data_IF_354463471664
#
_entry.id   IF_354463471664
#
_cell.length_a   1.000
_cell.length_b   1.000
_cell.length_c   1.000
_cell.angle_alpha   90.00
_cell.angle_beta   90.00
_cell.angle_gamma   90.00
#
_symmetry.space_group_name_H-M   'P 1'
#
loop_
_entity.id
_entity.type
_entity.pdbx_description
1 polymer ?
#
# COMPACT_ATOMS: atom_id res chain seq x y z
N UNK A 1 11.40 -4.91 -57.09
CA UNK A 1 12.08 -5.43 -55.75
C UNK A 1 12.64 -6.92 -55.57
N UNK A 2 13.96 -7.12 -55.96
CA UNK A 2 14.84 -8.24 -55.87
C UNK A 2 14.78 -8.54 -54.51
N UNK A 3 14.27 -9.68 -53.73
CA UNK A 3 14.26 -10.20 -52.92
C UNK A 3 15.91 -10.48 -52.50
N UNK A 4 16.11 -10.32 -50.94
CA UNK A 4 17.69 -10.43 -50.33
C UNK A 4 18.39 -11.90 -50.97
N UNK A 5 17.36 -12.69 -51.45
CA UNK A 5 17.88 -13.94 -51.69
C UNK A 5 18.11 -14.58 -52.58
N UNK A 6 17.89 -13.11 -53.85
CA UNK A 6 18.40 -13.52 -55.33
C UNK A 6 19.71 -12.69 -55.47
N UNK A 7 19.70 -11.86 -54.38
CA UNK A 7 21.05 -11.10 -54.38
C UNK A 7 22.14 -11.94 -54.23
N UNK A 8 22.06 -13.18 -53.56
CA UNK A 8 23.14 -14.32 -53.01
C UNK A 8 23.52 -14.39 -54.76
N UNK A 9 24.04 -14.04 -55.33
CA UNK A 9 25.22 -14.44 -56.72
C UNK A 9 25.98 -15.41 -55.64
N UNK A 10 25.48 -16.72 -56.49
CA UNK A 10 26.80 -17.57 -55.70
C UNK A 10 28.40 -17.17 -56.52
N UNK A 11 28.80 -17.08 -55.33
CA UNK A 11 30.16 -17.17 -55.28
C UNK A 11 31.03 -18.16 -54.54
N UNK A 12 30.74 -19.03 -55.28
CA UNK A 12 31.34 -20.29 -53.74
C UNK A 12 32.89 -19.99 -53.21
N UNK A 13 33.54 -19.51 -54.59
CA UNK A 13 34.79 -19.62 -54.44
C UNK A 13 35.15 -18.17 -53.09
N UNK A 14 34.70 -17.48 -53.17
CA UNK A 14 34.36 -16.37 -52.02
C UNK A 14 34.19 -16.88 -50.97
N UNK A 15 33.34 -17.80 -50.65
CA UNK A 15 32.08 -18.40 -49.50
C UNK A 15 33.41 -18.81 -49.15
N UNK A 16 34.31 -19.85 -49.59
CA UNK A 16 34.99 -20.66 -49.34
C UNK A 16 36.55 -20.49 -49.24
N UNK A 17 36.96 -18.91 -49.36
CA UNK A 17 37.67 -18.47 -48.84
C UNK A 17 37.68 -17.62 -47.45
N UNK A 18 36.59 -17.13 -47.56
CA UNK A 18 36.03 -16.52 -46.70
C UNK A 18 36.04 -17.49 -45.09
N UNK A 19 35.53 -18.25 -45.73
CA UNK A 19 35.39 -19.45 -44.69
C UNK A 19 36.54 -20.05 -43.95
N UNK A 20 37.64 -20.43 -45.32
CA UNK A 20 39.28 -20.38 -44.67
C UNK A 20 39.37 -20.00 -43.94
N UNK A 21 39.67 -18.55 -44.00
CA UNK A 21 39.91 -16.94 -42.81
C UNK A 21 38.76 -16.68 -41.72
N UNK A 22 38.04 -17.73 -41.41
CA UNK A 22 37.21 -17.34 -40.39
C UNK A 22 37.47 -18.62 -39.23
N UNK A 23 37.35 -18.46 -37.91
CA UNK A 23 37.52 -20.08 -36.74
C UNK A 23 35.83 -20.13 -36.67
N UNK A 24 35.74 -21.36 -37.07
CA UNK A 24 34.65 -22.38 -36.59
C UNK A 24 34.03 -21.96 -35.71
N UNK A 25 33.18 -21.76 -35.31
CA UNK A 25 31.83 -21.38 -34.13
C UNK A 25 31.20 -22.59 -34.39
N UNK A 26 30.93 -22.90 -32.97
CA UNK A 26 29.95 -23.97 -32.29
C UNK A 26 28.58 -23.15 -32.66
N UNK A 27 27.49 -24.02 -33.86
CA UNK A 27 26.21 -23.21 -33.51
C UNK A 27 25.47 -22.96 -32.22
N UNK A 28 24.76 -22.24 -32.23
CA UNK A 28 24.18 -21.58 -31.06
C UNK A 28 22.72 -22.18 -30.65
N UNK A 29 22.26 -23.20 -29.78
CA UNK A 29 21.27 -23.67 -29.02
C UNK A 29 20.19 -22.52 -29.61
N UNK A 30 20.45 -21.46 -30.02
CA UNK A 30 19.07 -20.61 -30.74
C UNK A 30 19.22 -20.87 -31.95
N UNK A 31 20.14 -21.05 -32.92
CA UNK A 31 20.38 -21.16 -34.21
C UNK A 31 19.89 -22.47 -34.14
N UNK A 32 20.26 -23.44 -33.39
CA UNK A 32 19.57 -24.81 -33.20
C UNK A 32 18.47 -25.05 -33.32
N UNK A 33 17.51 -24.49 -32.31
CA UNK A 33 16.14 -23.67 -32.34
C UNK A 33 15.49 -23.58 -33.67
N UNK A 34 16.18 -22.39 -34.22
CA UNK A 34 15.67 -21.89 -35.54
C UNK A 34 15.59 -23.15 -36.44
N UNK A 35 16.35 -23.75 -36.57
CA UNK A 35 16.75 -24.37 -37.89
C UNK A 35 15.98 -25.87 -37.76
N UNK A 36 15.91 -26.75 -36.28
CA UNK A 36 14.50 -27.60 -36.03
C UNK A 36 13.33 -26.80 -35.79
N UNK A 37 12.90 -26.03 -35.52
CA UNK A 37 11.68 -25.36 -36.20
C UNK A 37 11.05 -25.47 -37.26
N UNK A 38 11.93 -24.26 -38.24
CA UNK A 38 12.00 -24.62 -39.75
C UNK A 38 11.76 -25.88 -40.63
N UNK A 39 12.22 -26.85 -39.91
CA UNK A 39 12.11 -28.47 -40.16
C UNK A 39 10.57 -29.04 -39.62
N UNK A 40 9.63 -28.25 -38.86
CA UNK A 40 8.69 -28.19 -38.47
C UNK A 40 8.85 -29.20 -36.80
N UNK A 41 9.78 -29.09 -36.48
CA UNK A 41 10.48 -29.78 -35.18
C UNK A 41 9.57 -29.29 -33.63
N UNK A 42 9.61 -30.03 -32.91
CA UNK A 42 9.06 -29.48 -31.32
C UNK A 42 10.27 -28.85 -30.59
N UNK A 43 10.10 -27.62 -30.33
CA UNK A 43 10.58 -26.67 -29.18
C UNK A 43 10.33 -27.09 -27.73
N UNK A 44 11.09 -25.91 -27.24
CA UNK A 44 10.49 -25.23 -25.73
C UNK A 44 9.30 -24.88 -26.54
N UNK A 45 7.99 -25.41 -25.30
CA UNK A 45 6.98 -25.14 -25.25
C UNK A 45 6.22 -23.06 -25.55
N UNK A 46 6.91 -23.03 -24.68
CA UNK A 46 6.85 -21.01 -24.58
C UNK A 46 7.46 -20.18 -25.73
N UNK A 47 7.96 -20.53 -26.53
CA UNK A 47 9.09 -20.92 -27.34
C UNK A 47 8.46 -21.14 -28.96
N UNK A 48 7.84 -21.97 -28.64
CA UNK A 48 6.70 -22.67 -29.46
C UNK A 48 5.24 -21.89 -29.99
N UNK A 49 4.91 -21.58 -29.07
CA UNK A 49 3.67 -20.85 -28.92
C UNK A 49 4.12 -19.40 -29.63
N UNK A 50 5.00 -18.72 -30.05
CA UNK A 50 4.84 -17.57 -30.73
C UNK A 50 6.05 -17.52 -32.45
N UNK A 51 5.96 -16.40 -33.04
CA UNK A 51 6.66 -16.72 -34.24
C UNK A 51 7.71 -16.83 -34.13
N UNK A 52 8.75 -17.35 -34.97
CA UNK A 52 10.29 -17.26 -34.92
C UNK A 52 10.68 -16.20 -34.84
N UNK A 53 10.53 -15.26 -35.13
CA UNK A 53 11.18 -13.94 -34.88
C UNK A 53 10.91 -13.29 -33.43
N UNK A 54 9.48 -13.83 -33.02
CA UNK A 54 9.51 -13.09 -31.67
C UNK A 54 10.36 -14.27 -30.53
N UNK A 55 10.39 -15.05 -30.89
CA UNK A 55 11.17 -16.40 -30.21
C UNK A 55 12.89 -16.15 -30.28
N UNK A 56 13.08 -15.65 -31.55
CA UNK A 56 14.29 -15.30 -31.59
C UNK A 56 14.98 -14.30 -30.70
N UNK A 57 14.00 -12.68 -31.07
CA UNK A 57 13.70 -11.88 -30.58
C UNK A 57 13.96 -11.05 -29.26
N UNK A 58 13.06 -12.00 -29.09
CA UNK A 58 13.38 -12.21 -27.16
C UNK A 58 14.33 -12.49 -26.89
N UNK A 59 15.27 -13.72 -27.32
CA UNK A 59 15.89 -14.43 -26.71
C UNK A 59 17.12 -13.40 -26.56
N UNK A 60 17.58 -12.83 -27.81
CA UNK A 60 18.91 -11.77 -28.28
C UNK A 60 18.60 -10.81 -27.14
N UNK A 61 17.05 -9.76 -27.05
CA UNK A 61 17.02 -8.97 -26.51
C UNK A 61 17.18 -9.00 -24.77
N UNK A 62 16.66 -9.80 -24.55
CA UNK A 62 17.02 -10.45 -22.90
C UNK A 62 18.14 -11.01 -22.70
N UNK A 63 19.00 -11.65 -23.62
CA UNK A 63 20.29 -12.15 -23.59
C UNK A 63 21.09 -10.97 -23.21
N UNK A 64 21.24 -9.77 -24.07
CA UNK A 64 22.09 -9.14 -24.03
C UNK A 64 22.24 -8.14 -22.68
N UNK A 65 20.38 -7.97 -21.83
CA UNK A 65 20.36 -7.28 -20.89
C UNK A 65 21.13 -8.64 -19.77
N UNK A 66 20.77 -9.78 -19.69
CA UNK A 66 21.79 -10.93 -18.92
C UNK A 66 23.42 -10.94 -19.32
N UNK A 67 23.37 -10.39 -20.57
CA UNK A 67 25.35 -10.82 -20.54
C UNK A 67 26.06 -9.39 -20.35
N UNK A 68 25.41 -7.64 -20.74
CA UNK A 68 26.21 -6.71 -20.70
C UNK A 68 24.89 -5.82 -19.73
N UNK A 69 24.50 -6.39 -19.31
CA UNK A 69 23.42 -5.41 -18.08
C UNK A 69 22.53 -4.10 -19.18
N UNK A 70 21.97 -3.80 -18.13
CA UNK A 70 20.89 -2.60 -18.59
C UNK A 70 21.43 -1.25 -19.67
N UNK A 71 22.94 -0.97 -19.27
CA UNK A 71 23.66 0.00 -19.72
C UNK A 71 23.59 -0.31 -21.24
N UNK A 72 23.90 -1.36 -21.93
CA UNK A 72 24.13 -1.54 -23.42
C UNK A 72 22.93 -1.32 -24.12
N UNK A 73 23.24 -0.94 -25.05
CA UNK A 73 22.23 -0.40 -26.39
C UNK A 73 22.40 -1.25 -27.57
N UNK A 74 20.89 -1.63 -27.89
CA UNK A 74 21.06 -2.41 -29.21
C UNK A 74 21.51 -1.94 -30.59
N UNK A 75 21.99 -0.66 -30.52
CA UNK A 75 22.98 -0.14 -31.84
C UNK A 75 24.35 -0.30 -31.91
N UNK A 76 24.77 -0.71 -30.63
CA UNK A 76 26.29 -0.91 -30.24
C UNK A 76 26.97 -2.40 -30.07
N UNK A 77 25.47 -3.33 -30.23
CA UNK A 77 25.53 -4.71 -30.60
C UNK A 77 26.53 -5.08 -31.93
N UNK A 78 27.13 -6.15 -31.51
CA UNK A 78 27.78 -6.34 -32.39
C UNK A 78 27.16 -8.01 -33.37
N UNK A 79 27.94 -8.86 -34.33
CA UNK A 79 26.95 -10.29 -34.45
C UNK A 79 27.30 -11.01 -33.05
N UNK A 80 28.81 -11.37 -32.77
CA UNK A 80 29.27 -11.97 -31.87
C UNK A 80 28.90 -11.63 -30.49
N UNK A 81 28.17 -10.30 -30.12
CA UNK A 81 27.68 -9.80 -28.94
C UNK A 81 25.84 -10.50 -28.98
N UNK A 82 25.41 -10.91 -30.02
CA UNK A 82 23.58 -11.26 -30.43
C UNK A 82 24.27 -12.79 -30.17
N UNK A 83 25.50 -13.19 -30.81
CA UNK A 83 25.39 -14.93 -30.54
C UNK A 83 25.60 -14.71 -28.65
N UNK A 84 27.07 -14.25 -27.98
CA UNK A 84 26.28 -14.53 -26.86
C UNK A 84 25.16 -14.19 -26.09
N UNK A 85 24.61 -13.21 -26.27
CA UNK A 85 23.26 -12.95 -25.57
C UNK A 85 22.02 -13.98 -25.70
N UNK A 86 22.13 -14.85 -27.17
CA UNK A 86 21.58 -15.48 -27.52
C UNK A 86 21.25 -16.71 -26.67
N UNK A 87 22.94 -17.28 -26.75
CA UNK A 87 23.56 -18.43 -25.33
C UNK A 87 23.33 -18.10 -24.18
N UNK A 88 23.19 -16.59 -23.51
CA UNK A 88 23.06 -16.42 -22.08
C UNK A 88 21.34 -16.43 -21.79
N UNK A 89 20.51 -16.24 -22.55
CA UNK A 89 19.15 -16.44 -21.98
C UNK A 89 18.68 -17.75 -22.53
N UNK A 90 19.39 -18.79 -23.54
CA UNK A 90 18.57 -19.93 -23.64
C UNK A 90 18.69 -20.94 -22.86
N UNK A 91 19.16 -20.91 -21.53
CA UNK A 91 18.47 -21.77 -20.28
C UNK A 91 17.49 -21.16 -19.63
N UNK A 92 16.86 -20.14 -19.86
CA UNK A 92 15.70 -19.27 -19.55
C UNK A 92 14.43 -19.17 -20.15
N UNK A 93 14.91 -19.07 -21.64
CA UNK A 93 13.91 -18.83 -21.70
C UNK A 93 12.98 -20.65 -22.84
N UNK A 94 13.71 -21.12 -22.54
CA UNK A 94 13.52 -22.81 -22.70
C UNK A 94 12.60 -23.43 -21.46
N UNK A 95 12.75 -22.55 -20.12
CA UNK A 95 12.00 -23.30 -18.58
C UNK A 95 11.04 -22.61 -18.74
N UNK A 96 10.33 -21.44 -19.45
CA UNK A 96 9.38 -20.61 -19.80
C UNK A 96 8.60 -19.63 -18.85
N UNK A 97 7.84 -19.35 -18.55
CA UNK A 97 7.33 -17.65 -18.35
C UNK A 97 7.47 -17.61 -16.91
N UNK A 98 7.94 -18.48 -15.89
CA UNK A 98 7.76 -18.10 -14.64
C UNK A 98 8.95 -17.94 -13.88
N UNK A 99 10.15 -18.77 -14.54
CA UNK A 99 11.45 -18.03 -14.31
C UNK A 99 11.67 -16.93 -15.15
N UNK A 100 11.00 -16.46 -16.35
CA UNK A 100 11.40 -15.28 -16.92
C UNK A 100 11.05 -13.95 -15.73
N UNK A 101 9.81 -14.30 -14.97
CA UNK A 101 8.96 -13.29 -14.55
C UNK A 101 10.13 -13.22 -12.99
N UNK A 102 10.39 -14.24 -12.63
CA UNK A 102 11.73 -14.28 -11.43
C UNK A 102 12.70 -13.73 -11.50
N UNK A 103 13.22 -13.84 -12.89
CA UNK A 103 14.16 -12.69 -13.22
C UNK A 103 14.09 -11.31 -13.76
N UNK A 104 12.87 -10.86 -14.00
CA UNK A 104 12.70 -10.00 -14.32
C UNK A 104 12.22 -9.05 -13.05
N UNK A 105 12.00 -9.57 -11.85
CA UNK A 105 11.57 -9.40 -10.81
C UNK A 105 13.10 -9.17 -10.12
N UNK A 106 13.46 -10.00 -9.95
CA UNK A 106 15.12 -9.57 -9.39
C UNK A 106 16.12 -8.57 -10.18
N UNK A 107 16.01 -8.23 -11.36
CA UNK A 107 16.80 -7.77 -12.30
C UNK A 107 16.12 -5.83 -11.75
N UNK A 108 14.53 -5.86 -11.76
CA UNK A 108 14.16 -4.76 -11.35
C UNK A 108 14.43 -3.80 -9.96
N UNK A 109 14.26 -4.88 -9.20
CA UNK A 109 14.38 -5.14 -7.75
C UNK A 109 15.85 -4.64 -6.94
N UNK A 110 17.38 -5.57 -7.72
CA UNK A 110 18.46 -5.04 -7.78
C UNK A 110 18.59 -3.72 -7.91
N UNK A 111 18.24 -3.07 -9.07
CA UNK A 111 17.78 -1.55 -9.84
C UNK A 111 17.97 -0.80 -8.62
N UNK A 112 16.48 -1.16 -8.06
CA UNK A 112 15.61 -0.11 -7.41
C UNK A 112 16.89 -0.06 -5.85
N UNK A 113 17.28 -1.05 -5.50
CA UNK A 113 18.58 -1.45 -4.29
C UNK A 113 19.64 -0.20 -4.75
N UNK A 114 19.77 -0.16 -6.01
CA UNK A 114 21.22 0.40 -5.94
C UNK A 114 20.78 2.34 -6.32
N UNK A 115 19.86 2.14 -6.88
CA UNK A 115 19.57 3.74 -7.12
C UNK A 115 17.80 4.18 -6.25
N UNK A 116 17.64 3.77 -4.99
CA UNK A 116 16.36 4.29 -4.62
C UNK A 116 15.50 4.45 -5.32
N UNK A 117 14.91 4.16 -6.53
CA UNK A 117 13.68 4.20 -6.62
C UNK A 117 13.71 2.50 -8.19
N UNK A 118 12.12 2.10 -8.26
CA UNK A 118 12.04 1.31 -9.43
C UNK A 118 11.96 2.51 -10.77
N UNK A 119 12.97 2.12 -11.58
CA UNK A 119 13.28 2.53 -13.03
C UNK A 119 13.16 1.28 -13.87
N UNK A 120 12.13 0.87 -14.51
CA UNK A 120 12.05 -0.19 -15.24
C UNK A 120 13.12 0.01 -17.03
N UNK A 121 13.24 1.43 -17.06
CA UNK A 121 14.19 1.75 -18.17
C UNK A 121 15.32 1.55 -17.49
N UNK A 122 15.77 1.47 -16.70
CA UNK A 122 16.87 1.93 -15.97
C UNK A 122 17.37 0.41 -15.86
N UNK A 123 16.37 -0.59 -15.49
CA UNK A 123 16.43 -2.16 -14.91
C UNK A 123 16.17 -3.15 -15.90
N UNK A 124 16.04 -2.66 -17.09
CA UNK A 124 15.58 -3.27 -18.74
C UNK A 124 16.61 -3.14 -19.64
N UNK A 125 16.49 -1.35 -19.73
CA UNK A 125 17.91 -1.19 -20.79
C UNK A 125 17.07 -1.54 -22.43
N UNK A 126 18.06 -2.23 -22.72
CA UNK A 126 17.47 -1.92 -24.48
C UNK A 126 15.97 -3.09 -24.68
N UNK A 127 15.75 -4.07 -23.51
CA UNK A 127 14.69 -5.10 -23.55
C UNK A 127 13.41 -3.70 -23.53
N UNK A 128 13.36 -2.97 -22.74
CA UNK A 128 12.65 -1.91 -22.41
C UNK A 128 12.55 -0.70 -23.47
N UNK A 129 13.65 -0.52 -24.08
CA UNK A 129 13.61 0.39 -25.52
C UNK A 129 12.88 -0.40 -26.14
N UNK A 130 12.78 -1.28 -26.79
CA UNK A 130 12.43 -2.24 -27.74
C UNK A 130 11.64 -2.20 -27.64
N UNK A 131 10.40 -2.44 -26.34
CA UNK A 131 9.16 -3.46 -26.41
C UNK A 131 8.54 -2.17 -26.15
N UNK A 132 9.33 -0.35 -25.60
CA UNK A 132 8.64 0.61 -25.58
C UNK A 132 8.57 1.23 -27.04
N UNK A 133 9.08 0.96 -28.18
CA UNK A 133 9.39 1.54 -29.21
C UNK A 133 7.96 2.14 -29.75
N UNK A 134 7.68 3.19 -30.19
CA UNK A 134 6.71 3.81 -30.84
C UNK A 134 6.60 3.44 -32.43
N UNK A 135 7.42 2.79 -32.67
CA UNK A 135 7.53 2.40 -34.27
C UNK A 135 7.91 0.61 -34.25
N UNK A 136 7.39 -0.27 -33.20
CA UNK A 136 7.23 -1.27 -33.10
C UNK A 136 5.99 -1.79 -34.51
N UNK A 137 6.45 -1.99 -35.34
CA UNK A 137 6.07 -2.59 -36.71
C UNK A 137 4.82 -3.79 -36.75
N UNK A 138 5.47 -4.70 -35.44
CA UNK A 138 4.95 -6.69 -35.14
C UNK A 138 5.01 -6.84 -33.93
N UNK A 139 4.13 -7.24 -33.50
CA UNK A 139 3.54 -7.83 -32.29
C UNK A 139 4.93 -8.04 -31.56
N UNK A 140 5.60 -8.22 -30.58
CA UNK A 140 6.69 -8.43 -30.03
C UNK A 140 6.44 -9.80 -29.06
N UNK A 141 5.22 -10.18 -29.20
CA UNK A 141 4.64 -11.56 -28.22
C UNK A 141 4.45 -11.41 -26.48
N UNK A 142 4.47 -12.14 -25.95
CA UNK A 142 3.90 -12.69 -24.50
C UNK A 142 5.04 -12.07 -23.51
N UNK A 143 6.24 -11.89 -24.34
CA UNK A 143 7.55 -11.06 -23.25
C UNK A 143 6.94 -9.64 -22.83
N UNK A 144 6.27 -9.14 -23.78
CA UNK A 144 5.36 -7.50 -23.39
C UNK A 144 4.88 -7.97 -21.96
N UNK A 145 3.69 -8.45 -22.07
CA UNK A 145 2.69 -9.03 -20.88
C UNK A 145 3.71 -9.19 -19.87
N UNK A 146 4.58 -10.20 -20.16
CA UNK A 146 5.65 -10.59 -19.07
C UNK A 146 6.24 -9.60 -18.50
N UNK A 147 6.84 -8.52 -18.92
CA UNK A 147 7.45 -7.19 -18.75
C UNK A 147 6.40 -6.28 -17.83
N UNK A 148 5.24 -6.20 -18.41
CA UNK A 148 4.56 -5.67 -17.90
C UNK A 148 3.46 -6.12 -16.62
N UNK A 149 3.64 -7.19 -16.03
CA UNK A 149 3.09 -7.15 -15.12
C UNK A 149 3.99 -7.23 -14.13
N UNK A 150 5.19 -7.57 -14.29
CA UNK A 150 6.20 -7.28 -13.76
C UNK A 150 6.38 -6.26 -12.90
N UNK A 151 6.16 -5.32 -13.60
CA UNK A 151 6.25 -3.53 -13.84
C UNK A 151 4.55 -3.29 -12.65
N UNK A 152 3.89 -3.80 -13.13
CA UNK A 152 2.74 -3.91 -12.13
C UNK A 152 2.23 -3.91 -10.94
N UNK A 153 3.40 -5.26 -10.76
CA UNK A 153 3.44 -5.52 -9.72
C UNK A 153 4.66 -4.99 -8.30
N UNK A 154 5.93 -4.31 -9.31
CA UNK A 154 6.83 -3.63 -8.15
C UNK A 154 7.33 -2.04 -8.76
N UNK A 155 5.99 -1.97 -9.32
CA UNK A 155 6.67 -0.14 -9.21
C UNK A 155 5.37 0.59 -8.90
N UNK A 156 5.68 1.34 -8.10
CA UNK A 156 4.49 2.72 -7.62
C UNK A 156 3.62 3.61 -9.47
N UNK A 157 2.46 3.07 -9.49
CA UNK A 157 1.80 3.38 -10.74
C UNK A 157 0.67 4.26 -10.57
N UNK A 158 0.33 4.90 -11.76
CA UNK A 158 -1.41 5.79 -11.23
C UNK A 158 -2.09 4.94 -12.12
N UNK A 159 -3.20 4.73 -11.81
CA UNK A 159 -4.64 4.63 -12.64
C UNK A 159 -4.55 5.60 -14.32
N UNK A 160 -4.97 4.55 -15.04
CA UNK A 160 -5.09 5.19 -16.17
C UNK A 160 -3.71 5.05 -17.02
N UNK A 161 -2.66 5.51 -16.27
CA UNK A 161 -0.95 5.45 -16.74
C UNK A 161 -1.23 4.14 -17.74
N UNK A 162 -0.51 4.95 -18.99
CA UNK A 162 0.28 4.10 -20.40
C UNK A 162 1.51 3.60 -19.83
N UNK A 163 1.44 2.04 -20.04
CA UNK A 163 2.51 1.28 -20.29
C UNK A 163 2.12 -0.04 -20.92
N UNK A 164 3.24 0.02 -22.14
CA UNK A 164 3.83 -0.99 -22.90
C UNK A 164 2.47 -1.11 -24.03
N UNK A 165 2.08 -0.02 -23.91
CA UNK A 165 0.79 0.28 -25.37
C UNK A 165 -0.53 -0.11 -24.44
N UNK A 166 -1.07 -0.64 -23.15
CA UNK A 166 -1.92 -0.80 -22.94
C UNK A 166 -2.18 0.16 -21.05
N UNK A 167 -3.32 1.19 -21.41
CA UNK A 167 -3.52 1.85 -19.88
C UNK A 167 -3.44 1.03 -17.98
N UNK A 168 -3.33 1.09 -17.66
CA UNK A 168 -2.84 0.35 -16.24
C UNK A 168 -4.49 0.44 -15.43
N UNK A 169 -5.04 0.11 -14.85
CA UNK A 169 -6.61 -0.16 -14.37
C UNK A 169 -6.32 -0.09 -12.91
N UNK A 170 -5.80 -1.04 -12.19
CA UNK A 170 -5.82 -0.99 -11.07
C UNK A 170 -4.20 -1.52 -10.72
N UNK A 171 -3.39 -0.39 -10.36
CA UNK A 171 -2.17 -0.79 -10.19
C UNK A 171 -1.57 -1.21 -8.72
N UNK A 172 -1.03 -1.96 -8.37
CA UNK A 172 -0.96 -3.10 -7.02
C UNK A 172 -0.78 -1.88 -5.92
N UNK A 173 0.42 -1.34 -6.29
CA UNK A 173 1.74 -0.52 -5.88
C UNK A 173 1.36 1.15 -6.04
N UNK A 174 1.09 2.08 -4.80
CA UNK A 174 0.89 3.95 -4.86
C UNK A 174 1.93 4.16 -3.98
N UNK A 175 2.90 5.02 -4.22
CA UNK A 175 3.14 5.84 -3.66
C UNK A 175 2.67 6.67 -2.51
N UNK A 176 3.61 6.64 -1.12
CA UNK A 176 3.05 7.45 0.25
C UNK A 176 2.42 8.99 -0.36
N UNK A 177 3.25 9.46 -1.15
CA UNK A 177 3.03 10.94 -1.55
C UNK A 177 1.02 11.05 -2.50
N UNK A 178 1.08 10.07 -2.67
CA UNK A 178 -0.22 9.72 -3.93
C UNK A 178 -1.30 9.32 -2.74
N UNK A 179 -0.80 8.43 -1.83
CA UNK A 179 -2.15 7.78 -1.38
C UNK A 179 -2.55 9.06 -0.22
N UNK A 180 -1.47 9.96 0.11
CA UNK A 180 -1.17 10.94 1.14
C UNK A 180 -2.50 12.02 0.11
N UNK A 181 -2.19 12.18 -0.65
CA UNK A 181 -3.22 13.41 -1.31
C UNK A 181 -4.14 12.74 -1.73
N UNK A 182 -4.63 11.64 -1.97
CA UNK A 182 -5.81 11.26 -2.51
C UNK A 182 -6.83 11.09 -1.17
N UNK A 183 -6.44 10.73 0.09
CA UNK A 183 -6.95 10.33 1.28
C UNK A 183 -6.20 11.37 2.25
N UNK A 184 -6.69 13.10 1.95
CA UNK A 184 -6.28 13.98 2.56
C UNK A 184 -5.54 14.03 3.33
N UNK A 185 -4.58 13.11 3.78
CA UNK A 185 -3.52 12.82 4.71
C UNK A 185 -1.78 13.34 4.63
N UNK A 186 -1.35 14.51 5.86
CA UNK A 186 0.05 14.61 5.46
C UNK A 186 0.90 13.24 5.05
N UNK A 187 2.10 13.20 4.08
CA UNK A 187 3.17 11.80 4.11
C UNK A 187 3.34 11.55 4.95
N UNK A 188 4.08 12.33 5.66
CA UNK A 188 4.73 12.41 6.80
C UNK A 188 3.64 10.98 8.46
N UNK A 189 2.80 11.73 8.34
CA UNK A 189 1.76 10.51 9.08
C UNK A 189 1.40 9.50 8.57
N UNK A 190 1.25 9.61 7.49
CA UNK A 190 0.88 8.45 6.91
C UNK A 190 2.26 7.12 7.14
N UNK A 191 3.12 7.58 6.40
CA UNK A 191 4.56 7.08 6.57
C UNK A 191 4.54 6.27 8.07
N UNK A 192 4.68 7.28 8.84
CA UNK A 192 4.71 6.75 10.02
C UNK A 192 3.78 5.76 10.86
N UNK A 193 2.44 5.39 10.44
CA UNK A 193 1.24 4.57 10.40
C UNK A 193 1.79 3.17 9.91
N UNK A 194 2.49 3.50 8.34
CA UNK A 194 2.09 2.36 7.60
C UNK A 194 3.71 1.46 8.02
N UNK A 195 4.98 2.25 8.77
CA UNK A 195 6.49 1.88 9.38
C UNK A 195 5.50 1.04 10.13
N UNK A 196 4.81 1.45 11.44
CA UNK A 196 4.56 1.29 12.82
C UNK A 196 3.68 0.11 12.74
N UNK A 197 2.63 -0.01 11.38
CA UNK A 197 2.16 -1.70 11.16
C UNK A 197 2.79 -2.38 10.31
N UNK A 198 3.95 -1.98 10.21
CA UNK A 198 4.78 -2.96 9.66
C UNK A 198 4.66 -3.55 8.57
N UNK A 199 3.62 -2.54 7.78
CA UNK A 199 3.53 -2.56 6.64
C UNK A 199 4.60 -2.15 5.69
N UNK A 200 5.37 -1.38 6.37
CA UNK A 200 6.84 -0.82 5.37
C UNK A 200 7.82 -1.86 6.49
N UNK A 201 8.04 -2.90 6.24
CA UNK A 201 8.85 -3.18 6.52
C UNK A 201 10.10 -3.29 5.95
N UNK A 202 11.11 -2.74 6.55
CA UNK A 202 12.50 -2.07 5.93
C UNK A 202 13.40 -3.01 5.26
N UNK A 203 13.58 -4.33 5.57
CA UNK A 203 14.34 -5.23 4.90
C UNK A 203 13.82 -5.27 3.23
N UNK A 204 12.97 -4.45 2.69
CA UNK A 204 12.39 -4.74 1.50
C UNK A 204 12.64 -3.85 0.55
N UNK A 205 13.64 -4.32 -0.95
CA UNK A 205 14.39 -3.31 -1.49
C UNK A 205 13.45 -2.09 -1.98
N UNK A 206 12.30 -2.15 -2.26
CA UNK A 206 10.95 -1.06 -2.65
C UNK A 206 11.42 0.32 -1.39
N UNK A 207 12.00 0.29 -0.11
CA UNK A 207 11.85 1.56 0.49
C UNK A 207 13.16 1.85 1.09
N UNK A 208 14.12 1.78 -0.24
CA UNK A 208 15.47 2.51 0.30
C UNK A 208 15.28 3.94 -0.79
N UNK A 209 14.10 3.97 -1.64
CA UNK A 209 13.64 4.44 -2.15
C UNK A 209 13.09 5.84 -1.65
N UNK A 210 13.39 7.06 -2.16
CA UNK A 210 13.05 8.52 -1.65
C UNK A 210 11.28 8.76 -1.50
N UNK A 211 10.53 7.54 -2.70
CA UNK A 211 9.51 7.59 -2.42
C UNK A 211 8.95 6.08 -2.43
N UNK A 212 8.92 6.15 -0.66
CA UNK A 212 8.74 4.86 0.14
C UNK A 212 7.07 4.20 -0.93
N UNK A 213 6.87 2.86 -1.55
CA UNK A 213 6.10 2.78 -2.17
C UNK A 213 4.59 1.59 -1.04
N UNK A 214 3.67 1.84 -1.18
CA UNK A 214 2.74 0.96 -0.31
C UNK A 214 1.75 0.30 -1.20
N UNK A 215 1.10 -0.86 -0.71
CA UNK A 215 0.06 -1.81 -1.30
C UNK A 215 -0.85 -0.93 -0.58
N UNK A 216 -1.83 -0.36 -1.31
CA UNK A 216 -2.90 0.30 -1.24
C UNK A 216 -4.38 -0.51 -0.89
N UNK A 217 -3.93 -2.14 -1.19
CA UNK A 217 -4.96 -2.65 -0.32
C UNK A 217 -4.84 -2.58 0.96
N UNK A 218 -3.90 -3.30 1.44
CA UNK A 218 -3.50 -3.50 2.76
C UNK A 218 -3.15 -1.86 3.61
N UNK A 219 -3.15 -0.81 2.99
CA UNK A 219 -2.79 0.21 3.39
C UNK A 219 -4.26 0.96 3.99
N UNK A 220 -5.30 0.60 3.06
CA UNK A 220 -6.87 0.81 2.89
C UNK A 220 -7.41 1.36 4.65
N UNK A 221 -7.11 0.16 5.41
CA UNK A 221 -7.80 -0.27 6.71
C UNK A 221 -6.77 0.72 7.51
N UNK A 222 -5.65 0.98 7.68
CA UNK A 222 -4.54 1.47 8.71
C UNK A 222 -5.26 2.90 7.93
N UNK A 223 -4.90 3.83 6.87
CA UNK A 223 -5.30 4.99 6.60
C UNK A 223 -6.82 5.22 7.13
N UNK A 224 -8.03 4.48 7.09
CA UNK A 224 -8.90 5.04 7.63
C UNK A 224 -8.94 5.07 9.06
N UNK A 225 -8.05 4.13 9.98
CA UNK A 225 -7.98 4.52 11.58
C UNK A 225 -7.27 5.80 11.87
N UNK A 226 -6.15 6.14 10.92
CA UNK A 226 -5.43 7.51 10.94
C UNK A 226 -6.23 8.39 11.14
N UNK A 227 -7.00 8.59 10.00
CA UNK A 227 -8.33 9.65 10.07
C UNK A 227 -8.61 10.05 10.96
N UNK A 228 -9.40 9.02 11.59
CA UNK A 228 -10.15 8.99 13.16
C UNK A 228 -9.33 8.74 14.16
N UNK A 229 -7.85 9.77 14.33
CA UNK A 229 -7.21 9.24 15.21
C UNK A 229 -7.59 10.89 15.95
N UNK A 230 -7.54 11.09 16.90
CA UNK A 230 -7.89 12.09 17.64
C UNK A 230 -6.60 12.44 18.80
N UNK A 231 -5.93 13.27 19.00
CA UNK A 231 -4.76 13.06 20.01
C UNK A 231 -5.57 13.42 21.33
N UNK A 232 -5.10 12.48 22.21
CA UNK A 232 -5.64 12.30 24.13
C UNK A 232 -5.88 14.19 24.50
N UNK A 233 -4.72 14.38 24.30
CA UNK A 233 -5.02 16.13 24.67
C UNK A 233 -5.50 17.19 24.06
N UNK A 234 -6.56 16.72 22.87
CA UNK A 234 -7.14 17.51 22.44
C UNK A 234 -8.68 17.03 22.87
N UNK A 235 -8.56 15.95 23.26
CA UNK A 235 -10.03 15.45 23.76
C UNK A 235 -10.84 16.45 24.52
N UNK A 236 -10.07 16.83 26.04
CA UNK A 236 -10.68 18.07 27.00
C UNK A 236 -11.44 18.85 26.13
N UNK A 237 -10.88 19.71 25.40
CA UNK A 237 -11.35 20.37 24.90
C UNK A 237 -12.31 20.44 23.85
N UNK A 238 -12.90 19.33 22.97
CA UNK A 238 -13.24 18.79 22.20
C UNK A 238 -14.65 18.21 22.53
N UNK A 239 -14.80 17.43 24.14
CA UNK A 239 -15.77 17.59 24.56
C UNK A 239 -16.34 18.31 25.74
N UNK A 240 -15.67 19.65 26.13
CA UNK A 240 -15.67 20.43 26.87
C UNK A 240 -15.31 20.05 28.61
N UNK A 241 -14.61 18.89 28.43
CA UNK A 241 -14.47 18.40 29.40
C UNK A 241 -13.17 18.41 30.46
N UNK A 242 -12.95 17.92 31.44
CA UNK A 242 -11.95 17.75 32.79
C UNK A 242 -11.01 16.95 32.44
N UNK A 243 -9.53 16.67 32.41
CA UNK A 243 -8.78 15.48 32.30
C UNK A 243 -9.09 14.60 33.00
N UNK A 244 -9.52 14.80 34.26
CA UNK A 244 -10.37 13.89 35.33
C UNK A 244 -11.59 12.84 34.39
N UNK A 245 -12.23 13.44 33.94
CA UNK A 245 -13.61 13.19 33.03
C UNK A 245 -13.43 12.59 31.79
N UNK A 246 -12.32 13.02 31.42
CA UNK A 246 -11.84 12.20 30.01
C UNK A 246 -11.11 10.79 30.53
N UNK A 247 -10.19 10.50 31.56
CA UNK A 247 -9.60 9.45 32.23
C UNK A 247 -10.99 8.50 32.19
N UNK A 248 -12.13 9.10 32.98
CA UNK A 248 -13.40 8.35 33.17
C UNK A 248 -14.68 7.75 32.23
N UNK A 249 -14.00 8.52 31.46
CA UNK A 249 -14.58 7.96 29.96
C UNK A 249 -14.02 7.11 29.14
N UNK A 250 -12.61 6.92 29.42
CA UNK A 250 -11.92 6.20 28.64
C UNK A 250 -12.35 4.70 30.04
N UNK A 251 -12.17 4.84 30.76
CA UNK A 251 -12.61 3.59 31.96
C UNK A 251 -14.27 3.28 31.87
N UNK A 252 -14.93 3.70 31.38
CA UNK A 252 -16.37 3.23 31.28
C UNK A 252 -16.36 3.17 29.46
N UNK A 253 -15.40 2.59 28.93
CA UNK A 253 -15.70 2.10 28.02
C UNK A 253 -16.15 3.61 26.26
N UNK A 254 -16.53 4.23 27.01
CA UNK A 254 -16.87 5.64 26.19
C UNK A 254 -16.24 6.03 25.14
N UNK A 255 -15.11 6.24 25.65
CA UNK A 255 -13.73 6.77 24.63
C UNK A 255 -12.78 5.30 24.62
N UNK A 256 -13.00 4.99 23.14
CA UNK A 256 -12.40 3.96 23.05
C UNK A 256 -10.78 4.56 22.33
N UNK A 257 -9.98 3.85 23.21
CA UNK A 257 -8.27 4.23 22.84
C UNK A 257 -8.33 3.45 21.29
N UNK A 258 -7.55 3.54 20.13
CA UNK A 258 -7.23 3.16 19.45
C UNK A 258 -5.75 2.11 20.07
N UNK A 259 -6.47 1.02 20.68
CA UNK A 259 -5.08 0.23 20.48
C UNK A 259 -4.27 0.14 20.05
N UNK A 260 -2.78 0.07 20.47
CA UNK A 260 -1.27 -0.59 20.10
C UNK A 260 -2.06 -1.98 19.42
N UNK A 261 -2.00 -2.18 18.13
CA UNK A 261 -1.86 -3.07 17.66
C UNK A 261 -0.55 -3.83 17.84
N UNK A 262 -0.61 -5.68 18.19
CA UNK A 262 0.55 -6.14 18.14
C UNK A 262 2.04 -5.36 17.39
N UNK A 263 1.37 -5.33 16.31
CA UNK A 263 2.37 -4.31 15.72
C UNK A 263 2.86 -3.15 15.81
N UNK A 264 2.06 -2.50 16.29
CA UNK A 264 2.48 -0.86 16.90
C UNK A 264 3.12 -0.28 17.94
N UNK A 265 3.99 -1.68 18.14
CA UNK A 265 4.98 -0.98 19.73
C UNK A 265 5.48 -0.01 19.67
N UNK A 266 4.63 1.10 20.18
CA UNK A 266 5.21 1.99 20.62
C UNK A 266 4.30 3.79 20.89
N UNK A 267 3.85 4.25 21.91
CA UNK A 267 3.42 5.77 21.46
C UNK A 267 1.75 5.73 21.75
N UNK A 268 0.91 4.70 21.69
CA UNK A 268 -0.25 4.72 21.77
C UNK A 268 -1.31 4.74 22.68
N UNK A 269 -0.65 4.94 23.86
CA UNK A 269 -1.24 5.90 25.15
C UNK A 269 -2.37 7.19 24.83
N UNK A 270 -2.01 7.70 23.76
CA UNK A 270 -2.24 9.17 23.59
C UNK A 270 -2.82 9.62 22.13
N UNK A 271 -3.53 8.34 22.06
CA UNK A 271 -5.07 8.67 21.43
C UNK A 271 -6.01 8.12 21.32
N UNK A 272 -7.14 8.38 20.91
CA UNK A 272 -8.37 8.16 21.17
C UNK A 272 -9.28 8.26 19.44
N UNK A 273 -10.41 7.14 19.52
CA UNK A 273 -11.10 7.14 17.95
C UNK A 273 -11.67 8.36 17.99
N UNK A 274 -11.94 9.19 17.02
CA UNK A 274 -12.53 10.17 17.03
C UNK A 274 -14.25 10.16 16.77
N UNK A 275 -14.28 8.89 16.75
CA UNK A 275 -15.54 8.00 16.01
C UNK A 275 -16.07 8.11 17.46
N UNK A 276 -15.18 7.70 18.25
CA UNK A 276 -16.01 7.56 19.82
C UNK A 276 -16.14 8.99 20.26
N UNK A 277 -15.57 10.04 20.21
CA UNK A 277 -15.46 11.18 20.57
C UNK A 277 -17.25 11.64 20.29
N UNK A 278 -17.02 11.69 18.81
CA UNK A 278 -18.83 11.49 18.09
C UNK A 278 -20.03 10.91 18.51
N UNK A 279 -19.56 9.83 18.96
CA UNK A 279 -20.85 9.01 19.58
C UNK A 279 -21.13 9.43 21.15
N UNK A 280 -20.18 10.04 21.78
CA UNK A 280 -20.42 10.50 23.19
C UNK A 280 -21.12 11.94 22.85
N UNK A 281 -20.89 12.50 22.05
CA UNK A 281 -21.38 14.25 21.39
C UNK A 281 -22.82 14.17 21.45
N UNK A 282 -23.26 12.47 20.28
CA UNK A 282 -24.51 12.41 19.81
C UNK A 282 -25.51 11.81 20.90
N UNK A 283 -24.32 10.97 21.96
CA UNK A 283 -25.77 10.75 22.83
C UNK A 283 -25.67 11.63 23.98
N UNK A 284 -24.83 12.34 23.73
CA UNK A 284 -25.51 13.81 25.17
C UNK A 284 -26.54 14.35 24.46
N UNK A 285 -26.61 14.76 23.23
CA UNK A 285 -27.20 15.47 21.92
C UNK A 285 -29.02 14.72 21.93
N UNK A 286 -28.90 13.67 21.81
CA UNK A 286 -30.20 12.51 21.88
C UNK A 286 -30.75 12.31 22.70
N UNK A 287 -29.91 11.91 23.68
CA UNK A 287 -30.59 11.36 25.30
C UNK A 287 -31.09 12.60 26.37
N UNK A 288 -30.80 13.79 26.02
CA UNK A 288 -31.21 14.91 26.91
C UNK A 288 -31.27 15.88 26.21
N UNK A 289 -32.61 16.24 26.91
CA UNK A 289 -33.65 17.61 26.36
C UNK A 289 -32.66 19.11 26.44
N UNK A 290 -32.83 20.02 25.68
CA UNK A 290 -31.91 21.46 25.85
C UNK A 290 -33.36 22.45 26.36
N UNK A 291 -32.59 22.44 27.48
CA UNK A 291 -33.23 23.87 28.76
C UNK A 291 -32.44 25.26 28.36
N UNK A 292 -33.26 26.30 28.12
CA UNK A 292 -32.72 27.68 28.41
C UNK A 292 -32.16 28.15 29.60
N UNK A 293 -32.94 27.64 30.56
CA UNK A 293 -32.48 27.98 32.12
C UNK A 293 -32.17 27.03 32.80
N UNK A 294 -30.79 26.29 33.50
CA UNK A 294 -31.11 25.12 34.44
C UNK A 294 -32.51 24.85 35.34
N UNK A 295 -32.82 24.09 35.74
CA UNK A 295 -34.25 23.80 36.49
C UNK A 295 -33.64 23.81 37.70
N UNK A 296 -34.73 24.28 38.90
CA UNK A 296 -34.10 24.43 40.47
C UNK A 296 -33.64 22.84 40.69
N UNK A 297 -32.47 23.38 41.46
CA UNK A 297 -31.49 22.06 42.31
C UNK A 297 -30.08 21.60 41.21
N UNK A 298 -30.60 21.78 39.67
CA UNK A 298 -29.85 21.30 38.83
C UNK A 298 -28.46 22.09 38.75
N UNK A 299 -27.25 21.09 38.46
CA UNK A 299 -25.58 21.70 38.49
C UNK A 299 -25.31 20.95 37.79
N UNK A 300 -24.03 21.57 37.01
CA UNK A 300 -23.03 20.83 36.34
C UNK A 300 -22.25 19.93 37.61
N UNK A 301 -21.76 18.81 36.14
CA UNK A 301 -21.50 17.80 37.01
C UNK A 301 -20.15 17.97 37.79
N UNK A 302 -19.53 19.03 37.73
CA UNK A 302 -17.90 19.10 39.02
C UNK A 302 -18.43 19.03 40.18
N UNK A 303 -19.64 19.91 40.11
CA UNK A 303 -20.77 20.68 41.37
C UNK A 303 -21.67 19.63 41.84
N UNK A 304 -21.86 18.83 40.96
CA UNK A 304 -22.71 17.26 41.53
C UNK A 304 -21.84 16.71 42.51
N UNK A 305 -20.70 16.21 41.89
CA UNK A 305 -19.74 15.51 42.22
C UNK A 305 -19.10 16.26 43.99
N UNK A 306 -18.94 17.32 43.52
CA UNK A 306 -18.55 18.50 45.05
C UNK A 306 -19.87 17.84 46.59
N UNK A 307 -21.21 18.35 45.85
CA UNK A 307 -22.40 17.87 46.86
C UNK A 307 -22.51 16.74 46.81
N UNK A 308 -22.47 15.77 46.45
CA UNK A 308 -22.85 14.46 46.73
C UNK A 308 -21.47 13.61 47.38
N UNK A 309 -20.41 13.80 46.93
CA UNK A 309 -18.96 13.52 47.14
C UNK A 309 -18.99 12.14 46.54
N UNK A 310 -19.36 12.11 45.50
CA UNK A 310 -19.31 11.14 44.05
C UNK A 310 -18.07 11.33 43.35
N UNK A 311 -17.61 9.96 43.08
CA UNK A 311 -16.30 10.20 41.65
C UNK A 311 -17.31 10.43 40.80
N UNK A 312 -16.54 11.17 39.63
CA UNK A 312 -17.21 12.01 38.53
C UNK A 312 -17.27 10.75 37.60
N UNK A 313 -16.25 9.52 37.76
CA UNK A 313 -17.13 7.96 37.40
C UNK A 313 -18.37 7.64 37.70
N UNK A 314 -18.71 7.78 38.27
CA UNK A 314 -19.83 7.54 38.96
C UNK A 314 -20.75 8.44 38.26
N UNK A 315 -21.01 9.23 38.57
CA UNK A 315 -22.06 10.43 37.93
C UNK A 315 -22.21 10.05 36.49
N UNK A 316 -20.37 9.65 35.57
CA UNK A 316 -20.90 9.31 34.22
C UNK A 316 -21.89 8.15 34.01
N UNK A 317 -21.07 7.39 34.60
CA UNK A 317 -21.83 5.74 34.74
C UNK A 317 -23.12 5.75 34.89
N UNK A 318 -24.06 6.76 35.80
CA UNK A 318 -25.34 6.63 35.88
C UNK A 318 -25.84 7.36 34.97
N UNK A 319 -25.26 8.32 34.29
CA UNK A 319 -25.87 9.27 33.25
C UNK A 319 -25.73 8.34 31.72
N UNK A 320 -24.46 7.41 31.66
CA UNK A 320 -24.50 6.76 30.27
C UNK A 320 -25.78 5.53 30.60
N UNK A 321 -25.67 5.00 31.79
CA UNK A 321 -27.27 3.94 31.51
C UNK A 321 -28.00 4.42 31.94
N UNK A 322 -28.30 5.64 31.81
CA UNK A 322 -29.60 6.75 31.84
C UNK A 322 -30.61 6.52 33.01
N UNK A 323 -29.66 6.27 34.07
CA UNK A 323 -29.95 5.98 35.26
C UNK A 323 -30.51 7.00 36.27
N UNK A 324 -30.01 8.28 35.33
CA UNK A 324 -30.43 9.86 35.99
C UNK A 324 -31.66 10.17 34.89
N UNK A 325 -33.01 10.43 35.12
CA UNK A 325 -34.09 10.62 34.90
C UNK A 325 -34.07 12.07 34.25
N UNK A 326 -34.01 13.13 35.46
CA UNK A 326 -33.64 14.54 35.13
C UNK A 326 -32.58 15.25 34.38
N UNK A 327 -32.14 14.28 34.05
CA UNK A 327 -30.64 14.95 32.82
C UNK A 327 -31.20 15.71 31.76
N UNK A 328 -30.12 17.27 31.97
CA UNK A 328 -30.88 18.24 31.35
C UNK A 328 -29.57 19.24 30.78
N UNK A 329 -29.68 19.48 29.18
CA UNK A 329 -28.60 20.40 28.55
C UNK A 329 -28.62 21.91 28.67
N UNK A 330 -27.74 22.82 28.93
CA UNK A 330 -28.11 24.25 28.69
C UNK A 330 -27.74 24.58 27.45
N UNK A 331 -29.18 24.99 26.52
CA UNK A 331 -28.94 25.53 24.97
C UNK A 331 -28.09 26.54 24.68
N UNK A 332 -26.90 26.19 24.27
CA UNK A 332 -26.09 27.57 23.29
C UNK A 332 -24.85 26.79 23.57
N UNK A 333 -24.40 25.72 24.87
CA UNK A 333 -23.47 25.16 25.59
C UNK A 333 -22.95 23.78 24.93
N UNK A 334 -21.78 23.83 24.71
CA UNK A 334 -20.49 22.52 23.87
C UNK A 334 -20.74 21.18 25.17
N UNK A 335 -20.74 19.91 24.51
CA UNK A 335 -20.49 19.00 25.27
C UNK A 335 -20.65 18.90 26.87
N UNK A 336 -20.01 18.51 27.35
CA UNK A 336 -20.32 18.59 28.94
C UNK A 336 -20.37 19.81 29.72
N UNK A 337 -19.59 20.61 29.47
CA UNK A 337 -20.04 22.06 29.85
C UNK A 337 -21.40 22.69 29.77
N UNK A 338 -22.73 21.64 28.85
CA UNK A 338 -24.07 22.11 29.12
C UNK A 338 -24.87 21.11 29.88
N UNK A 339 -24.28 20.33 30.48
CA UNK A 339 -24.68 18.74 31.11
C UNK A 339 -25.45 19.23 32.13
N UNK A 340 -26.34 19.33 32.41
CA UNK A 340 -27.23 19.56 33.97
C UNK A 340 -27.03 18.36 34.58
N UNK A 341 -27.40 18.00 35.85
CA UNK A 341 -27.79 16.62 36.98
C UNK A 341 -28.67 17.27 38.02
N UNK A 342 -29.37 16.51 38.82
CA UNK A 342 -29.67 17.07 40.43
C UNK A 342 -28.64 16.03 41.19
N UNK A 343 -28.50 16.86 42.13
CA UNK A 343 -27.53 16.04 42.98
C UNK A 343 -28.40 15.18 44.01
N UNK A 344 -29.66 16.00 44.08
CA UNK A 344 -30.51 14.41 44.92
C UNK A 344 -30.85 13.25 44.32
N UNK A 345 -31.65 13.38 43.18
CA UNK A 345 -31.07 12.37 42.09
C UNK A 345 -29.62 11.31 42.46
N UNK A 346 -28.94 12.03 42.12
CA UNK A 346 -27.53 11.40 42.15
C UNK A 346 -27.56 10.43 43.48
N UNK A 347 -27.44 10.80 45.03
CA UNK A 347 -28.13 10.78 46.27
C UNK A 347 -29.15 9.77 46.53
N UNK A 348 -30.06 9.92 45.73
CA UNK A 348 -31.00 8.63 45.74
C UNK A 348 -30.79 7.00 44.92
N UNK A 349 -29.92 7.57 43.77
CA UNK A 349 -29.50 6.15 42.96
C UNK A 349 -28.30 6.01 43.70
N UNK A 350 -27.47 6.61 44.31
CA UNK A 350 -26.56 5.78 45.61
C UNK A 350 -27.21 5.31 46.24
N UNK A 351 -28.70 5.58 47.28
CA UNK A 351 -28.98 5.40 48.16
C UNK A 351 -29.75 3.59 47.74
N UNK A 352 -30.26 3.65 46.74
CA UNK A 352 -30.52 2.73 46.04
C UNK A 352 -29.91 2.28 44.73
N UNK A 353 -29.09 1.45 44.92
CA UNK A 353 -28.34 1.54 43.25
C UNK A 353 -28.73 0.59 42.44
N UNK A 354 -29.17 0.88 41.14
CA UNK A 354 -29.68 0.07 40.20
C UNK A 354 -28.65 -0.72 39.83
N UNK A 355 -30.19 -1.99 38.97
CA UNK A 355 -29.54 -3.64 38.96
C UNK A 355 -28.47 -3.60 37.59
N UNK A 356 -28.02 -2.67 37.25
CA UNK A 356 -26.63 -2.45 36.62
C UNK A 356 -25.71 -1.63 36.19
N UNK A 357 -25.22 -1.11 37.37
CA UNK A 357 -24.37 -0.49 38.28
C UNK A 357 -23.20 -1.31 38.53
N UNK A 358 -21.80 -0.68 38.04
CA UNK A 358 -21.01 -1.43 39.01
C UNK A 358 -20.85 -1.30 40.52
N UNK A 359 -19.83 -2.15 41.25
CA UNK A 359 -19.79 -2.60 42.34
C UNK A 359 -18.86 -1.26 42.80
N UNK A 360 -18.57 -0.68 42.46
CA UNK A 360 -18.24 0.84 43.36
C UNK A 360 -19.41 1.42 43.50
N UNK A 361 -20.51 1.46 42.45
CA UNK A 361 -21.89 2.13 43.05
C UNK A 361 -22.34 1.36 44.05
N UNK A 362 -22.40 -0.21 43.83
CA UNK A 362 -23.44 -1.10 44.94
C UNK A 362 -22.93 -0.65 46.37
N UNK A 363 -21.53 -0.77 46.38
CA UNK A 363 -21.00 -1.19 47.76
C UNK A 363 -20.24 -0.02 48.27
N UNK A 364 -20.66 1.37 47.67
CA UNK A 364 -20.42 2.64 48.24
C UNK A 364 -20.18 2.95 49.50
N UNK A 365 -19.33 2.74 50.29
CA UNK A 365 -18.56 3.09 51.50
C UNK A 365 -18.66 4.65 51.98
N UNK A 366 -18.24 5.75 51.33
CA UNK A 366 -18.67 7.15 51.26
C UNK A 366 -16.89 7.49 51.19
#
# INVERSE_FOLDING_TARGET
MIHDLQAITAEPDRWRYLSAQTEARDCSPLQCYVERRLNGEKGAEWLDGQSIEQAVRTTEMLGGLLAYGPSQKAKDMTDDMWDTAGRAAWPLVTKGDAELRELLSRALLKAVRMNGHPSPRNSFGMLYGWLFSSRLSKDPGPIRDIVREVIIENVPLVPGQMLLGTPVATPRLASIAAIAGAEGLHSKTLRNVLELAGVLDGTQPLKGARNVVADYALAKPLIERAKHTTPVMQVPDMLSASRPMVSALIELGKLTRIQDHDALKSKVGKAIDGRSIRQVLCFLQESFEAVKHPPEGHVHLAKAAEKTRVTMKVILELLFGLHLKTVCRLKGHHGFSGVLVSPDEVRACMANPPDNVSDEIRFWMG
#
